data_IF_267726199844
#
_entry.id   IF_267726199844
#
_cell.length_a   1.000
_cell.length_b   1.000
_cell.length_c   1.000
_cell.angle_alpha   90.00
_cell.angle_beta   90.00
_cell.angle_gamma   90.00
#
_symmetry.space_group_name_H-M   'P 1'
#
loop_
_entity.id
_entity.type
_entity.pdbx_description
1 polymer ?
#
# COMPACT_ATOMS: atom_id res chain seq x y z
N UNK A 1 12.68 13.59 -18.60
CA UNK A 1 12.82 12.14 -19.08
C UNK A 1 11.45 11.63 -18.34
N UNK A 2 10.77 10.03 -18.60
CA UNK A 2 9.52 9.84 -18.36
C UNK A 2 10.10 9.22 -16.83
N UNK A 3 8.72 9.31 -15.44
CA UNK A 3 9.28 8.28 -14.47
C UNK A 3 9.38 6.77 -14.64
N UNK A 4 10.68 6.32 -14.19
CA UNK A 4 10.86 4.94 -14.43
C UNK A 4 9.89 3.57 -13.35
N UNK A 5 9.68 2.73 -13.81
CA UNK A 5 8.26 1.56 -13.64
C UNK A 5 7.02 2.01 -14.15
N UNK A 6 6.48 0.65 -13.18
CA UNK A 6 4.92 0.46 -14.09
C UNK A 6 3.92 1.47 -13.14
N UNK A 7 3.09 2.08 -13.45
CA UNK A 7 2.37 2.62 -12.90
C UNK A 7 2.69 4.00 -12.46
N UNK A 8 3.52 5.29 -12.80
CA UNK A 8 4.15 6.11 -12.04
C UNK A 8 3.46 6.77 -11.51
N UNK A 9 1.98 7.40 -11.87
CA UNK A 9 1.21 8.18 -10.97
C UNK A 9 1.10 7.57 -9.37
N UNK A 10 1.93 6.44 -9.12
CA UNK A 10 1.49 5.90 -7.94
C UNK A 10 2.33 6.85 -7.10
N UNK A 11 3.29 7.36 -6.97
CA UNK A 11 4.40 8.60 -6.44
C UNK A 11 3.92 9.74 -6.90
N UNK A 12 2.57 10.19 -7.01
CA UNK A 12 2.46 11.54 -7.12
C UNK A 12 1.43 11.70 -5.91
N UNK A 13 1.68 13.26 -5.57
CA UNK A 13 1.45 13.79 -4.09
C UNK A 13 -0.10 13.75 -4.36
N UNK A 14 -0.37 14.19 -5.54
CA UNK A 14 -2.28 13.67 -6.05
C UNK A 14 -3.06 12.54 -5.54
N UNK A 15 -2.24 11.46 -5.65
CA UNK A 15 -2.40 10.12 -5.98
C UNK A 15 -2.24 9.60 -4.56
N UNK A 16 -1.46 9.87 -3.76
CA UNK A 16 -1.08 9.88 -1.96
C UNK A 16 -2.61 10.10 -1.79
N UNK A 17 -2.76 11.91 -1.51
CA UNK A 17 -3.53 12.18 -1.41
C UNK A 17 -5.16 11.88 -0.87
N UNK A 18 -4.84 10.93 -2.67
CA UNK A 18 -6.66 10.56 -2.40
C UNK A 18 -7.09 9.40 -2.07
N UNK A 19 -6.28 8.57 -1.19
CA UNK A 19 -6.75 7.49 -0.24
C UNK A 19 -7.50 8.10 1.13
N UNK A 20 -8.64 7.20 1.11
CA UNK A 20 -9.27 7.68 2.45
C UNK A 20 -8.79 7.25 3.56
N UNK A 21 -8.09 5.78 3.62
CA UNK A 21 -7.90 5.24 5.06
C UNK A 21 -7.41 5.70 5.69
N UNK A 22 -7.66 6.42 6.92
CA UNK A 22 -7.36 7.08 8.31
C UNK A 22 -7.75 6.10 9.40
N UNK A 23 -6.47 5.52 10.21
CA UNK A 23 -6.91 4.18 11.36
C UNK A 23 -6.91 5.38 12.30
N UNK A 24 -7.82 4.91 13.27
CA UNK A 24 -7.81 5.25 14.57
C UNK A 24 -6.43 5.12 15.67
N UNK A 25 -6.39 6.25 16.56
CA UNK A 25 -4.93 6.02 17.16
C UNK A 25 -4.81 4.69 17.54
N UNK A 26 -5.43 3.79 18.09
CA UNK A 26 -5.54 2.91 18.71
C UNK A 26 -4.55 1.77 18.01
N UNK A 27 -4.77 1.94 16.54
CA UNK A 27 -3.89 0.80 15.83
C UNK A 27 -2.42 1.52 15.47
N UNK A 28 -1.64 0.72 15.94
CA UNK A 28 -0.21 0.95 15.58
C UNK A 28 1.11 -0.11 15.09
N UNK A 29 0.00 -0.82 14.35
CA UNK A 29 1.25 -1.77 13.51
C UNK A 29 -0.13 -2.68 12.91
N UNK A 30 0.27 -2.83 11.15
CA UNK A 30 -0.56 -3.64 10.43
C UNK A 30 0.65 -4.49 10.19
N UNK A 31 -0.07 -5.49 9.64
CA UNK A 31 0.76 -6.82 9.28
C UNK A 31 -0.08 -7.26 7.61
N UNK A 32 0.42 -7.40 6.81
CA UNK A 32 -0.15 -8.19 5.66
C UNK A 32 0.78 -8.61 4.79
N UNK A 33 0.21 -10.23 5.27
CA UNK A 33 0.78 -11.62 4.38
C UNK A 33 -0.06 -11.76 3.39
N UNK A 34 0.46 -12.05 2.07
CA UNK A 34 0.23 -12.34 0.99
C UNK A 34 0.94 -13.16 0.03
N UNK A 35 0.20 -14.30 -0.71
CA UNK A 35 1.10 -14.73 -1.29
C UNK A 35 1.51 -13.94 -2.95
N UNK A 36 2.77 -14.43 -2.69
CA UNK A 36 3.37 -13.83 -3.90
C UNK A 36 3.27 -14.01 -5.43
N UNK A 37 2.81 -15.62 -5.46
CA UNK A 37 2.20 -16.51 -6.35
C UNK A 37 0.99 -17.34 -6.14
N UNK A 38 0.35 -17.73 -7.94
CA UNK A 38 -1.19 -18.00 -7.51
C UNK A 38 -1.90 -17.24 -7.64
N UNK A 39 -3.47 -17.45 -8.59
CA UNK A 39 -4.39 -16.97 -8.53
C UNK A 39 -5.14 -16.52 -7.76
N UNK A 40 -5.40 -17.33 -6.40
CA UNK A 40 -5.97 -16.60 -5.49
C UNK A 40 -5.53 -15.78 -4.58
N UNK A 41 -4.08 -15.50 -4.84
CA UNK A 41 -3.42 -14.07 -4.32
C UNK A 41 -3.64 -12.88 -4.84
N UNK A 42 -4.07 -12.73 -6.15
CA UNK A 42 -4.23 -11.13 -7.51
C UNK A 42 -4.79 -10.32 -6.30
N UNK A 43 -5.81 -9.96 -5.79
CA UNK A 43 -6.80 -9.20 -5.06
C UNK A 43 -5.77 -8.25 -4.12
N UNK A 44 -5.23 -9.30 -3.04
CA UNK A 44 -4.16 -9.58 -2.01
C UNK A 44 -2.31 -8.39 -2.74
N UNK A 45 -2.10 -8.92 -4.09
CA UNK A 45 -1.02 -8.26 -4.57
C UNK A 45 -1.63 -6.97 -5.21
N UNK A 46 -2.78 -6.98 -5.64
CA UNK A 46 -3.07 -5.24 -6.32
C UNK A 46 -3.63 -4.30 -5.03
N UNK A 47 -4.26 -4.70 -3.70
CA UNK A 47 -4.07 -4.19 -2.44
C UNK A 47 -3.14 -3.45 -2.12
N UNK A 48 -1.78 -4.45 -2.11
CA UNK A 48 -0.74 -4.05 -1.90
C UNK A 48 -0.13 -2.86 -3.07
N UNK A 49 -0.42 -3.07 -4.00
CA UNK A 49 0.65 -2.73 -5.00
C UNK A 49 -0.22 -1.23 -4.99
N UNK A 50 -1.34 -0.82 -4.90
CA UNK A 50 -2.04 0.12 -4.99
C UNK A 50 -2.39 1.16 -3.68
N UNK A 51 -2.51 0.34 -2.96
CA UNK A 51 -2.85 1.02 -1.71
C UNK A 51 -2.60 1.20 -0.37
N UNK A 52 -1.32 0.23 -0.25
CA UNK A 52 -0.44 0.72 0.56
C UNK A 52 0.11 1.78 0.85
N UNK A 53 1.02 2.34 -0.49
CA UNK A 53 1.25 3.79 -0.64
C UNK A 53 0.44 4.83 0.43
N UNK A 54 -0.92 4.59 0.01
CA UNK A 54 -2.06 5.81 0.33
C UNK A 54 -2.19 5.43 1.83
N UNK A 55 -2.34 4.41 2.61
CA UNK A 55 -2.62 3.97 3.70
C UNK A 55 -1.49 4.19 4.52
N UNK A 56 -0.17 4.14 4.05
CA UNK A 56 0.99 4.64 4.85
C UNK A 56 1.20 6.25 4.90
N UNK A 57 0.66 6.49 3.74
CA UNK A 57 1.17 8.51 3.26
C UNK A 57 0.18 8.54 4.48
N UNK A 58 -0.96 8.44 4.89
CA UNK A 58 -2.27 8.80 5.44
C UNK A 58 -2.16 8.47 6.89
N UNK A 59 -1.25 7.49 6.97
CA UNK A 59 -0.86 7.06 8.60
C UNK A 59 0.61 6.67 9.00
N UNK A 60 1.37 8.08 8.56
CA UNK A 60 2.98 7.67 8.97
C UNK A 60 3.16 7.19 10.24
N UNK A 61 1.97 7.47 11.17
CA UNK A 61 2.92 6.37 12.49
C UNK A 61 2.56 5.11 12.78
N UNK A 62 1.89 4.76 11.87
CA UNK A 62 1.37 3.35 11.83
C UNK A 62 2.44 2.53 10.81
N UNK A 63 3.22 1.88 11.71
CA UNK A 63 4.27 0.38 11.38
C UNK A 63 3.03 -0.54 10.13
N UNK A 64 3.28 -0.30 8.77
CA UNK A 64 3.17 -1.16 8.18
C UNK A 64 4.10 -2.47 7.70
N UNK A 65 4.13 -3.64 8.09
CA UNK A 65 4.61 -4.81 7.38
C UNK A 65 4.33 -5.56 6.87
N UNK A 66 5.21 -6.06 5.35
CA UNK A 66 4.34 -7.00 4.40
C UNK A 66 6.13 -7.89 4.51
N UNK A 67 5.62 -9.19 5.14
CA UNK A 67 6.32 -9.81 5.01
C UNK A 67 6.28 -11.21 3.77
N UNK A 68 7.73 -11.53 3.44
CA UNK A 68 7.81 -11.88 1.75
C UNK A 68 7.26 -13.52 2.25
N UNK A 69 6.99 -14.62 1.67
CA UNK A 69 7.28 -15.80 1.68
C UNK A 69 8.45 -16.65 1.04
#
# INVERSE_FOLDING_TARGET
>A
MPMKGPFPIRRTLQYLQSGEIVFRNSVKIMTVNYNSRGEHGEGARNFVFFHIPQIQYKNPRVQIVLPED
#
